data_IF_485531015331
#
_entry.id   IF_485531015331
#
_cell.length_a   1.000
_cell.length_b   1.000
_cell.length_c   1.000
_cell.angle_alpha   90.00
_cell.angle_beta   90.00
_cell.angle_gamma   90.00
#
_symmetry.space_group_name_H-M   'P 1'
#
loop_
_entity.id
_entity.type
_entity.pdbx_description
1 polymer ?
#
# COMPACT_ATOMS: atom_id res chain seq x y z
N UNK A 1 -2.59 11.92 -21.65
CA UNK A 1 -3.68 12.54 -20.36
C UNK A 1 -2.90 11.51 -19.10
N UNK A 2 -2.12 10.57 -19.13
CA UNK A 2 -1.74 9.46 -18.18
C UNK A 2 -0.43 9.93 -17.42
N UNK A 3 0.06 10.92 -17.67
CA UNK A 3 1.49 11.62 -16.92
C UNK A 3 0.58 12.33 -15.78
N UNK A 4 -0.18 13.34 -16.05
CA UNK A 4 -1.41 14.25 -15.25
C UNK A 4 -1.53 13.70 -14.30
N UNK A 5 -2.43 12.74 -14.70
CA UNK A 5 -2.91 11.70 -13.55
C UNK A 5 -2.49 10.45 -12.61
N UNK A 6 -1.46 10.69 -13.43
CA UNK A 6 -0.09 9.85 -12.50
C UNK A 6 0.34 10.89 -11.29
N UNK A 7 0.93 12.28 -11.91
CA UNK A 7 0.94 12.70 -10.78
C UNK A 7 0.19 13.51 -9.84
N UNK A 8 -1.08 13.10 -10.12
CA UNK A 8 -2.00 13.35 -9.47
C UNK A 8 -2.38 12.41 -8.03
N UNK A 9 -1.83 11.63 -8.79
CA UNK A 9 -2.33 10.40 -7.65
C UNK A 9 -0.85 9.97 -7.05
N UNK A 10 0.26 10.48 -7.57
CA UNK A 10 1.36 10.78 -6.57
C UNK A 10 1.42 12.02 -5.16
N UNK A 11 0.42 12.74 -5.79
CA UNK A 11 0.04 14.18 -4.69
C UNK A 11 -0.63 13.25 -3.79
N UNK A 12 -1.86 12.45 -4.21
CA UNK A 12 -2.72 12.34 -3.35
C UNK A 12 -2.74 10.74 -2.36
N UNK A 13 -1.76 9.86 -3.14
CA UNK A 13 -1.73 8.60 -2.57
C UNK A 13 -0.32 8.74 -1.91
N UNK A 14 1.04 9.32 -1.78
CA UNK A 14 1.92 9.53 -1.37
C UNK A 14 2.17 10.93 -1.20
N UNK A 15 1.18 11.81 -0.62
CA UNK A 15 1.05 13.17 0.12
C UNK A 15 2.02 13.87 -0.30
N UNK A 16 2.95 13.38 -1.36
CA UNK A 16 4.07 14.21 -2.29
C UNK A 16 3.41 15.85 -2.67
N UNK A 17 3.36 16.39 -1.77
CA UNK A 17 2.68 18.05 -2.16
C UNK A 17 4.57 18.77 -2.34
N UNK A 18 3.68 19.85 -3.48
CA UNK A 18 5.00 20.78 -3.95
C UNK A 18 5.97 21.58 -2.86
N UNK A 19 6.85 21.05 -2.14
CA UNK A 19 7.69 21.55 -1.37
C UNK A 19 9.09 22.16 -2.00
N UNK A 20 9.16 23.80 -1.76
CA UNK A 20 10.03 24.26 -1.90
C UNK A 20 11.48 24.06 -1.70
N UNK A 21 12.07 23.06 -2.55
CA UNK A 21 13.73 22.38 -1.95
C UNK A 21 14.82 23.79 -2.37
N UNK A 22 15.04 24.09 -1.59
CA UNK A 22 16.13 25.73 -1.73
C UNK A 22 17.64 24.73 -2.49
N UNK A 23 18.11 23.42 -2.25
CA UNK A 23 19.39 23.01 -2.34
C UNK A 23 18.71 21.29 -2.95
N UNK A 24 19.80 21.23 -4.09
CA UNK A 24 19.86 20.92 -5.60
C UNK A 24 20.04 19.33 -4.61
N UNK A 25 20.50 18.81 -3.56
CA UNK A 25 20.08 17.13 -2.83
C UNK A 25 18.95 17.21 -2.91
N UNK A 26 18.00 17.78 -2.16
CA UNK A 26 16.57 17.81 -1.94
C UNK A 26 15.53 18.06 -2.92
N UNK A 27 16.17 18.26 -4.07
CA UNK A 27 14.77 18.91 -5.45
C UNK A 27 15.87 17.29 -6.14
N UNK A 28 16.77 16.32 -5.89
CA UNK A 28 16.87 15.29 -6.76
C UNK A 28 16.53 14.15 -5.89
N UNK A 29 16.70 14.37 -4.53
CA UNK A 29 15.86 13.35 -3.58
C UNK A 29 14.60 13.09 -3.71
N UNK A 30 13.45 14.28 -3.97
CA UNK A 30 12.16 14.95 -4.08
C UNK A 30 11.60 13.80 -5.59
N UNK A 31 12.51 14.06 -6.93
CA UNK A 31 12.41 13.75 -8.01
C UNK A 31 12.45 12.11 -7.79
N UNK A 32 13.46 11.76 -7.19
CA UNK A 32 13.67 10.40 -7.68
C UNK A 32 12.71 9.85 -6.21
N UNK A 33 12.05 9.50 -5.32
CA UNK A 33 10.85 9.29 -4.76
C UNK A 33 9.55 9.91 -5.50
N UNK A 34 9.39 10.85 -5.88
CA UNK A 34 8.44 10.86 -7.22
C UNK A 34 8.62 9.91 -8.30
N UNK A 35 9.23 9.50 -8.72
CA UNK A 35 9.43 8.52 -9.72
C UNK A 35 9.51 7.23 -9.28
N UNK A 36 9.92 7.03 -8.38
CA UNK A 36 9.56 5.60 -7.42
C UNK A 36 8.27 5.47 -7.23
N UNK A 37 7.47 6.63 -7.06
CA UNK A 37 5.89 6.37 -6.34
C UNK A 37 5.09 6.21 -7.39
N UNK A 38 5.59 6.61 -9.30
CA UNK A 38 5.12 6.65 -10.33
C UNK A 38 5.42 5.13 -11.26
N UNK A 39 6.48 4.57 -10.45
CA UNK A 39 6.61 3.24 -11.14
C UNK A 39 6.26 2.09 -10.53
N UNK A 40 5.91 2.44 -8.84
CA UNK A 40 5.05 1.30 -8.20
C UNK A 40 3.79 1.08 -8.70
N UNK A 41 2.55 2.36 -8.91
CA UNK A 41 1.87 2.73 -9.50
C UNK A 41 1.56 1.96 -10.97
N UNK A 42 2.56 2.53 -11.45
CA UNK A 42 2.45 1.68 -12.95
C UNK A 42 2.62 0.14 -12.77
N UNK A 43 3.26 -0.38 -11.99
CA UNK A 43 3.45 -2.23 -11.46
C UNK A 43 2.05 -2.89 -11.02
N UNK A 44 1.75 -2.00 -10.01
CA UNK A 44 0.55 -2.31 -9.61
C UNK A 44 -0.62 -2.22 -10.46
N UNK A 45 -1.19 -1.21 -11.56
CA UNK A 45 -1.98 -1.10 -12.54
C UNK A 45 -1.28 -1.94 -13.88
N UNK A 46 -0.30 -2.73 -13.55
CA UNK A 46 -0.40 -3.92 -14.45
C UNK A 46 -0.58 -5.34 -13.93
N UNK A 47 -0.27 -4.99 -12.46
CA UNK A 47 -0.79 -6.40 -12.08
C UNK A 47 -2.17 -6.43 -12.01
N UNK A 48 -2.74 -5.53 -11.76
CA UNK A 48 -4.21 -5.15 -11.57
C UNK A 48 -5.16 -6.07 -12.72
N UNK A 49 -4.40 -5.21 -13.87
CA UNK A 49 -4.85 -5.64 -14.85
C UNK A 49 -4.51 -7.38 -15.57
N UNK A 50 -3.87 -7.59 -15.44
CA UNK A 50 -3.12 -9.10 -15.56
C UNK A 50 -3.87 -9.67 -14.84
N UNK A 51 -4.32 -9.79 -13.46
CA UNK A 51 -5.56 -10.11 -12.62
C UNK A 51 -7.02 -10.27 -12.78
N UNK A 52 -7.06 -9.54 -13.88
CA UNK A 52 -8.42 -9.39 -14.54
C UNK A 52 -9.28 -8.64 -13.24
N UNK A 53 -9.08 -7.92 -12.45
CA UNK A 53 -9.30 -6.84 -11.48
C UNK A 53 -9.68 -5.36 -11.66
N UNK A 54 -11.27 -5.54 -12.00
CA UNK A 54 -11.63 -3.92 -12.41
C UNK A 54 -11.58 -3.27 -11.06
N UNK A 55 -10.58 -2.59 -10.58
CA UNK A 55 -10.05 -1.85 -9.96
C UNK A 55 -9.27 -0.94 -10.46
N UNK A 56 -9.22 0.32 -10.37
CA UNK A 56 -8.20 1.58 -10.01
C UNK A 56 -7.35 1.34 -8.88
N UNK A 57 -5.72 1.62 -9.65
CA UNK A 57 -4.97 1.36 -8.62
C UNK A 57 -5.11 2.23 -6.94
N UNK A 58 -5.94 3.85 -7.21
CA UNK A 58 -6.34 4.57 -6.14
C UNK A 58 -6.87 4.04 -4.99
N UNK A 59 -8.35 3.26 -5.51
CA UNK A 59 -9.17 2.24 -5.07
C UNK A 59 -8.19 1.31 -3.71
N UNK A 60 -7.78 0.55 -4.96
CA UNK A 60 -6.99 -0.84 -4.60
C UNK A 60 -5.89 -0.70 -3.37
N UNK A 61 -4.99 0.57 -3.72
CA UNK A 61 -4.46 0.84 -2.36
C UNK A 61 -4.91 1.69 -0.95
N UNK A 62 -6.60 2.37 -1.47
CA UNK A 62 -6.75 2.23 -0.24
C UNK A 62 -7.81 1.20 0.40
N UNK A 63 -8.09 0.56 -0.52
CA UNK A 63 -8.62 -0.64 0.13
C UNK A 63 -7.43 -1.78 0.89
N UNK A 64 -6.05 -1.55 0.30
CA UNK A 64 -5.32 -2.32 1.40
C UNK A 64 -4.64 -1.46 2.44
N UNK A 65 -4.86 -0.11 2.32
CA UNK A 65 -4.20 0.83 3.70
C UNK A 65 -5.51 0.61 4.52
N UNK A 66 -6.54 0.46 4.36
CA UNK A 66 -7.46 0.02 5.17
C UNK A 66 -7.76 -1.36 6.33
N UNK A 67 -6.72 -2.13 5.74
CA UNK A 67 -6.13 -3.16 6.56
C UNK A 67 -5.12 -3.36 7.90
N UNK A 68 -6.24 -3.37 9.17
CA UNK A 68 -5.88 -3.75 10.35
C UNK A 68 -5.45 -4.47 10.97
N UNK A 69 -4.40 -4.55 11.76
CA UNK A 69 -3.80 -5.34 12.61
C UNK A 69 -4.21 -4.62 14.19
N UNK A 70 -4.80 -5.80 14.76
CA UNK A 70 -5.87 -5.63 16.38
C UNK A 70 -4.52 -6.46 17.37
N UNK A 71 -4.15 -5.87 18.73
CA UNK A 71 -3.54 -6.66 19.25
C UNK A 71 -4.28 -7.15 20.40
N UNK A 72 -4.68 -8.07 20.41
CA UNK A 72 -5.54 -8.41 21.42
C UNK A 72 -4.34 -9.25 22.84
N UNK A 73 -4.49 -8.90 24.10
CA UNK A 73 -3.57 -9.44 25.59
C UNK A 73 -5.37 -10.62 25.98
N UNK A 74 -4.14 -11.71 26.03
CA UNK A 74 -5.25 -13.07 26.28
C UNK A 74 -4.70 -13.99 27.41
N UNK A 75 -4.50 -13.73 28.84
CA UNK A 75 -3.95 -14.34 29.77
C UNK A 75 -2.81 -14.10 29.76
N UNK A 76 -2.03 -13.02 29.60
CA UNK A 76 -0.62 -12.79 29.78
C UNK A 76 0.16 -12.99 28.18
N UNK A 77 -0.36 -13.30 26.98
CA UNK A 77 0.07 -13.67 25.77
C UNK A 77 -0.50 -12.56 25.04
N UNK A 78 0.53 -11.88 24.30
CA UNK A 78 -0.03 -11.25 23.38
C UNK A 78 -0.27 -11.68 21.62
N UNK A 79 -1.48 -11.55 21.56
CA UNK A 79 -1.56 -11.44 19.72
C UNK A 79 -2.05 -10.71 19.26
N UNK A 80 -1.96 -10.92 17.92
CA UNK A 80 -1.58 -9.69 16.59
C UNK A 80 -3.10 -10.43 15.72
N UNK A 81 -4.12 -9.81 15.48
CA UNK A 81 -5.00 -10.21 15.01
C UNK A 81 -5.58 -9.32 13.86
N UNK A 82 -5.37 -9.97 12.99
CA UNK A 82 -5.75 -8.90 11.42
C UNK A 82 -6.92 -9.18 11.24
N UNK A 83 -7.71 -7.84 10.82
CA UNK A 83 -9.10 -7.84 10.43
C UNK A 83 -9.70 -8.98 9.42
N UNK A 84 -10.79 -9.36 9.19
CA UNK A 84 -11.36 -10.20 7.91
C UNK A 84 -11.07 -9.36 6.73
N UNK A 85 -10.21 -10.01 6.10
CA UNK A 85 -9.42 -9.54 4.64
C UNK A 85 -10.90 -9.69 3.98
N UNK A 86 -11.64 -8.05 3.38
CA UNK A 86 -12.45 -8.02 2.23
C UNK A 86 -11.81 -9.02 0.90
N UNK A 87 -13.34 -9.15 0.01
CA UNK A 87 -13.03 -9.36 -0.84
C UNK A 87 -12.77 -9.21 -1.72
N UNK A 88 -12.45 -7.59 -1.84
CA UNK A 88 -11.33 -6.61 -2.67
C UNK A 88 -10.33 -6.76 -2.54
N UNK A 89 -9.69 -6.71 -1.25
CA UNK A 89 -8.11 -6.64 -0.44
C UNK A 89 -8.00 -8.39 -0.96
N UNK A 90 -8.95 -9.54 -0.77
CA UNK A 90 -8.18 -11.18 -1.16
C UNK A 90 -7.67 -10.99 -2.51
N UNK A 91 -8.87 -10.48 -3.65
CA UNK A 91 -8.69 -10.40 -4.91
C UNK A 91 -7.34 -9.43 -5.26
N UNK A 92 -7.42 -8.50 -4.51
CA UNK A 92 -5.95 -7.17 -5.25
C UNK A 92 -4.55 -8.03 -4.49
N UNK A 93 -4.46 -8.55 -3.57
CA UNK A 93 -3.06 -9.13 -3.12
C UNK A 93 -3.07 -10.69 -3.89
N UNK A 94 -3.63 -11.72 -4.19
CA UNK A 94 -4.06 -12.71 -5.70
C UNK A 94 -3.20 -12.17 -6.58
N UNK A 95 -4.07 -11.09 -7.05
CA UNK A 95 -3.56 -10.01 -8.13
C UNK A 95 -1.99 -9.85 -7.85
N UNK A 96 -1.75 -9.12 -7.25
CA UNK A 96 -0.11 -8.25 -6.76
C UNK A 96 0.62 -9.75 -6.40
N UNK A 97 0.34 -11.09 -6.52
CA UNK A 97 1.17 -12.42 -5.90
C UNK A 97 1.44 -12.17 -4.87
N UNK A 98 0.56 -11.49 -3.94
CA UNK A 98 1.31 -11.42 -2.85
C UNK A 98 0.39 -12.35 -1.46
N UNK A 99 1.89 -13.15 -0.92
CA UNK A 99 1.16 -14.29 0.56
C UNK A 99 0.14 -13.29 1.13
N UNK A 100 -1.27 -13.87 1.24
CA UNK A 100 -2.18 -13.43 2.20
C UNK A 100 -1.60 -13.55 3.56
N UNK A 101 -1.09 -12.23 4.20
CA UNK A 101 -0.73 -11.96 5.39
C UNK A 101 -1.76 -13.56 6.78
N UNK A 102 -1.32 -14.11 7.73
CA UNK A 102 -1.81 -14.83 8.19
C UNK A 102 -2.99 -14.07 9.58
N UNK A 103 -4.11 -14.74 10.04
CA UNK A 103 -5.23 -13.87 10.47
C UNK A 103 -4.77 -14.14 11.55
N UNK A 104 -3.90 -14.73 12.60
CA UNK A 104 -3.11 -15.01 13.90
C UNK A 104 -1.68 -14.86 13.82
N UNK A 105 -1.13 -13.93 14.40
CA UNK A 105 0.39 -13.55 14.38
C UNK A 105 0.63 -14.05 15.92
N UNK A 106 1.27 -14.90 17.01
CA UNK A 106 1.90 -14.45 17.99
C UNK A 106 2.89 -13.69 17.94
N UNK A 107 2.32 -12.34 18.98
CA UNK A 107 3.45 -11.30 19.00
C UNK A 107 4.50 -11.57 19.92
N UNK A 108 4.30 -11.33 20.92
CA UNK A 108 4.97 -12.18 22.12
C UNK A 108 4.47 -13.26 23.08
N UNK A 109 5.02 -14.25 23.45
CA UNK A 109 4.67 -15.12 24.49
C UNK A 109 5.36 -15.35 25.91
N UNK A 110 5.08 -15.21 26.77
CA UNK A 110 4.71 -14.95 27.79
C UNK A 110 6.00 -16.64 28.12
N UNK A 111 6.86 -16.57 28.76
CA UNK A 111 7.76 -17.77 28.96
C UNK A 111 7.96 -17.47 31.01
#
# INVERSE_FOLDING_TARGET
>A
MDVERSFRMMKDVLDLRPIWHRTDIRVRAHILICFMALLFSKIMERYLKMGKVNLSVPRAWESLQNMQITEIEFHGDKYQYLTELTYYQKIILKALKIKTPSRFTIAQKQV
#
